data_IF_755700178982
#
_entry.id   IF_755700178982
#
_cell.length_a   1.000
_cell.length_b   1.000
_cell.length_c   1.000
_cell.angle_alpha   90.00
_cell.angle_beta   90.00
_cell.angle_gamma   90.00
#
_symmetry.space_group_name_H-M   'P 1'
#
loop_
_entity.id
_entity.type
_entity.pdbx_description
1 polymer ?
#
# COMPACT_ATOMS: atom_id res chain seq x y z
N UNK A 1 34.43 -55.93 -34.31
CA UNK A 1 33.93 -55.91 -35.39
C UNK A 1 32.48 -55.81 -35.16
N UNK A 2 31.71 -54.09 -35.45
CA UNK A 2 30.91 -54.14 -36.60
C UNK A 2 29.69 -54.96 -35.86
N UNK A 3 28.23 -54.09 -36.01
CA UNK A 3 28.09 -52.35 -36.43
C UNK A 3 26.53 -52.69 -36.31
N UNK A 4 26.20 -51.48 -35.56
CA UNK A 4 24.85 -50.25 -36.49
C UNK A 4 23.29 -50.88 -36.04
N UNK A 5 22.89 -49.93 -35.48
CA UNK A 5 22.17 -49.47 -35.66
C UNK A 5 20.70 -48.99 -36.40
N UNK A 6 19.43 -49.70 -35.88
CA UNK A 6 17.87 -49.58 -37.12
C UNK A 6 17.74 -48.11 -37.19
N UNK A 7 17.93 -47.63 -38.25
CA UNK A 7 17.25 -46.35 -38.98
C UNK A 7 15.93 -46.24 -39.27
N UNK A 8 14.90 -45.67 -38.55
CA UNK A 8 13.68 -45.68 -38.61
C UNK A 8 13.38 -44.54 -39.51
N UNK A 9 13.24 -44.26 -41.00
CA UNK A 9 13.26 -43.09 -41.51
C UNK A 9 11.29 -43.32 -42.10
N UNK A 10 11.28 -42.51 -41.29
CA UNK A 10 9.68 -42.15 -41.91
C UNK A 10 9.40 -40.95 -43.32
N UNK A 11 9.15 -41.56 -43.76
CA UNK A 11 9.01 -40.54 -45.38
C UNK A 11 7.20 -40.50 -45.27
N UNK A 12 7.18 -39.14 -45.22
CA UNK A 12 6.10 -38.79 -45.60
C UNK A 12 6.03 -37.93 -46.39
N UNK A 13 4.60 -38.37 -47.79
CA UNK A 13 4.66 -38.20 -49.02
C UNK A 13 3.73 -37.17 -48.74
N UNK A 14 3.94 -36.09 -49.40
CA UNK A 14 3.05 -34.58 -49.38
C UNK A 14 2.47 -34.95 -50.93
N UNK A 15 0.92 -35.77 -50.63
CA UNK A 15 0.28 -35.39 -51.77
C UNK A 15 -0.90 -34.03 -51.82
N UNK A 16 -0.30 -33.25 -52.70
CA UNK A 16 -1.26 -31.89 -53.14
C UNK A 16 -2.59 -32.50 -53.47
N UNK A 17 -3.61 -32.00 -53.01
CA UNK A 17 -5.07 -32.02 -53.19
C UNK A 17 -6.34 -30.57 -53.22
N UNK A 18 -5.76 -29.95 -54.22
CA UNK A 18 -6.62 -28.32 -53.85
C UNK A 18 -8.46 -29.17 -53.97
N UNK A 19 -8.46 -28.07 -53.27
CA UNK A 19 -10.21 -27.90 -52.60
C UNK A 19 -10.02 -26.82 -52.30
N UNK A 20 -10.82 -25.84 -53.37
CA UNK A 20 -11.82 -24.34 -52.77
C UNK A 20 -12.77 -24.91 -51.54
N UNK A 21 -12.30 -23.31 -51.11
CA UNK A 21 -13.94 -22.88 -50.40
C UNK A 21 -13.20 -21.94 -48.94
N UNK A 22 -13.41 -20.72 -48.99
CA UNK A 22 -13.38 -19.50 -48.29
C UNK A 22 -12.62 -19.21 -46.79
N UNK A 23 -12.38 -18.13 -46.80
CA UNK A 23 -11.65 -17.86 -45.30
C UNK A 23 -11.97 -18.02 -43.91
N UNK A 24 -12.22 -19.09 -43.26
CA UNK A 24 -12.33 -19.17 -41.92
C UNK A 24 -10.94 -18.35 -40.91
N UNK A 25 -11.26 -17.44 -40.50
CA UNK A 25 -10.36 -16.82 -39.62
C UNK A 25 -9.98 -17.12 -38.35
N UNK A 26 -9.03 -18.05 -38.51
CA UNK A 26 -8.70 -18.68 -37.53
C UNK A 26 -7.65 -17.52 -36.66
N UNK A 27 -8.25 -16.86 -35.77
CA UNK A 27 -7.89 -16.07 -35.17
C UNK A 27 -6.74 -16.77 -34.48
N UNK A 28 -5.75 -17.26 -34.76
CA UNK A 28 -4.18 -17.95 -33.54
C UNK A 28 -4.59 -17.04 -32.47
N UNK A 29 -4.82 -17.03 -31.33
CA UNK A 29 -4.73 -17.26 -30.04
C UNK A 29 -3.11 -17.42 -30.42
N UNK A 30 -2.32 -16.43 -29.99
CA UNK A 30 -0.71 -16.80 -29.77
C UNK A 30 -1.01 -16.96 -28.29
N UNK A 31 -1.12 -18.21 -27.77
CA UNK A 31 -0.36 -18.82 -26.44
C UNK A 31 0.76 -17.89 -26.81
N UNK A 32 0.85 -17.10 -26.10
CA UNK A 32 2.19 -16.89 -25.43
C UNK A 32 3.02 -17.52 -24.43
N UNK A 33 3.02 -19.24 -25.18
CA UNK A 33 4.55 -19.68 -24.48
C UNK A 33 5.03 -17.99 -23.62
N UNK A 34 4.96 -17.79 -22.66
CA UNK A 34 6.07 -17.06 -21.48
C UNK A 34 6.74 -18.17 -20.89
N UNK A 35 7.55 -18.26 -21.58
CA UNK A 35 8.97 -19.03 -21.10
C UNK A 35 10.23 -17.64 -21.38
N UNK A 36 10.95 -17.17 -19.90
CA UNK A 36 11.89 -16.77 -19.65
C UNK A 36 10.74 -15.44 -18.87
N UNK A 37 11.04 -15.52 -17.95
CA UNK A 37 10.28 -15.04 -16.93
C UNK A 37 11.63 -13.34 -16.74
N UNK A 38 11.15 -12.54 -17.51
CA UNK A 38 11.66 -11.06 -18.34
C UNK A 38 11.40 -10.27 -16.45
N UNK A 39 12.20 -10.28 -15.92
CA UNK A 39 11.78 -9.22 -14.92
C UNK A 39 11.48 -7.65 -14.82
N UNK A 40 10.69 -6.94 -15.02
CA UNK A 40 9.79 -5.87 -15.05
C UNK A 40 11.15 -4.96 -14.29
N UNK A 41 11.86 -4.51 -15.42
CA UNK A 41 12.70 -3.14 -15.04
C UNK A 41 11.48 -1.95 -14.44
N UNK A 42 12.44 -1.04 -13.43
CA UNK A 42 11.91 0.13 -12.68
C UNK A 42 11.37 1.30 -13.65
N UNK A 43 10.43 1.48 -14.33
CA UNK A 43 10.10 3.02 -15.30
C UNK A 43 11.04 3.94 -14.97
N UNK A 44 11.21 4.65 -15.63
CA UNK A 44 12.07 6.17 -15.28
C UNK A 44 10.96 7.49 -15.46
N UNK A 45 10.94 7.81 -14.09
CA UNK A 45 9.70 9.38 -13.80
C UNK A 45 9.35 9.30 -12.25
N UNK A 46 8.75 10.69 -12.06
CA UNK A 46 8.50 11.06 -10.40
C UNK A 46 7.97 10.30 -9.98
N UNK A 47 6.62 9.91 -10.69
CA UNK A 47 5.50 9.04 -9.90
C UNK A 47 5.23 7.78 -10.82
N UNK A 48 4.99 6.99 -10.25
CA UNK A 48 4.99 4.77 -10.97
C UNK A 48 3.68 4.50 -10.50
N UNK A 49 3.10 4.59 -11.47
CA UNK A 49 1.66 3.83 -11.10
C UNK A 49 2.19 2.30 -11.56
N UNK A 50 1.90 1.64 -10.23
CA UNK A 50 2.42 0.13 -9.96
C UNK A 50 1.04 -0.09 -10.45
N UNK A 51 0.46 0.03 -10.19
CA UNK A 51 -1.00 -1.27 -10.62
C UNK A 51 -0.82 -1.46 -12.39
N UNK A 52 -0.79 -0.02 -12.69
CA UNK A 52 -0.47 -0.11 -14.12
C UNK A 52 0.25 -0.67 -15.32
N UNK A 53 1.93 -0.45 -14.21
CA UNK A 53 2.71 -1.14 -14.95
C UNK A 53 2.85 -2.55 -14.64
N UNK A 54 2.49 -3.05 -14.08
CA UNK A 54 2.29 -4.70 -13.36
C UNK A 54 1.50 -5.11 -13.95
N UNK A 55 0.40 -4.24 -15.09
CA UNK A 55 -0.87 -4.74 -15.33
C UNK A 55 -1.78 -5.42 -14.52
N UNK A 56 -1.85 -4.94 -13.20
CA UNK A 56 -2.30 -5.37 -11.83
C UNK A 56 -4.13 -5.18 -11.90
N UNK A 57 -5.39 -5.66 -12.10
CA UNK A 57 -6.53 -5.21 -11.59
C UNK A 57 -6.83 -4.95 -10.17
N UNK A 58 -7.73 -4.34 -10.00
CA UNK A 58 -8.22 -3.07 -8.76
C UNK A 58 -8.15 -4.03 -7.80
N UNK A 59 -8.57 -5.31 -7.57
CA UNK A 59 -8.82 -6.13 -6.53
C UNK A 59 -7.48 -6.42 -6.16
N UNK A 60 -6.51 -7.35 -7.08
CA UNK A 60 -4.86 -7.72 -7.19
C UNK A 60 -4.31 -7.07 -5.78
N UNK A 61 -4.61 -5.60 -6.97
CA UNK A 61 -3.65 -4.38 -6.54
C UNK A 61 -4.00 -3.95 -4.99
N UNK A 62 -5.17 -4.13 -4.80
CA UNK A 62 -5.65 -4.00 -3.08
C UNK A 62 -5.59 -4.92 -2.11
N UNK A 63 -5.29 -6.15 -2.76
CA UNK A 63 -4.66 -7.37 -1.82
C UNK A 63 -3.47 -7.16 -1.57
N UNK A 64 -2.45 -6.94 -2.77
CA UNK A 64 -0.89 -6.72 -2.47
C UNK A 64 -1.09 -5.30 -1.18
N UNK A 65 -1.41 -4.41 -1.38
CA UNK A 65 -1.62 -3.23 -0.42
C UNK A 65 -2.01 -3.66 0.71
N UNK A 66 -3.41 -4.45 1.24
CA UNK A 66 -3.29 -5.17 2.86
C UNK A 66 -2.11 -6.11 3.29
N UNK A 67 -1.55 -7.08 2.17
CA UNK A 67 -0.42 -7.39 2.75
C UNK A 67 0.73 -6.92 2.64
N UNK A 68 0.85 -5.51 2.43
CA UNK A 68 2.02 -5.12 2.65
C UNK A 68 1.62 -4.28 4.37
N UNK A 69 0.48 -3.76 4.01
CA UNK A 69 0.47 -2.79 5.51
C UNK A 69 0.16 -4.22 6.78
N UNK A 70 -0.11 -5.35 6.56
CA UNK A 70 -0.23 -6.17 7.76
C UNK A 70 1.23 -6.50 8.10
N UNK A 71 2.48 -6.49 6.82
CA UNK A 71 3.93 -6.37 7.15
C UNK A 71 4.60 -5.52 7.82
N UNK A 72 3.85 -4.14 7.27
CA UNK A 72 4.34 -3.01 8.35
C UNK A 72 3.71 -2.86 9.95
N UNK A 73 2.87 -3.04 9.71
CA UNK A 73 2.56 -3.04 11.34
C UNK A 73 3.15 -4.64 12.10
N UNK A 74 3.85 -5.28 11.81
CA UNK A 74 4.26 -6.43 12.32
C UNK A 74 5.68 -6.16 12.50
N UNK A 75 6.26 -5.39 11.75
CA UNK A 75 7.82 -5.64 11.78
C UNK A 75 8.42 -3.99 11.73
N UNK A 76 7.62 -2.81 11.53
CA UNK A 76 8.06 -1.94 11.21
C UNK A 76 7.99 -1.16 12.92
N UNK A 77 9.01 -0.27 12.67
CA UNK A 77 9.13 1.32 13.66
C UNK A 77 8.39 2.75 12.34
N UNK A 78 6.88 2.36 12.79
CA UNK A 78 6.47 3.89 11.59
C UNK A 78 7.07 5.34 12.18
N UNK A 79 7.78 5.55 13.31
CA UNK A 79 8.44 6.71 13.83
C UNK A 79 9.65 6.60 13.27
N UNK A 80 10.51 6.25 12.78
CA UNK A 80 11.37 6.12 11.86
C UNK A 80 11.10 6.31 10.93
N UNK A 81 11.68 7.35 9.58
CA UNK A 81 11.31 7.60 8.44
C UNK A 81 12.20 6.00 7.35
N UNK A 82 11.74 5.97 6.05
CA UNK A 82 12.11 5.62 4.98
C UNK A 82 13.28 5.12 5.18
N UNK A 83 13.93 6.17 4.97
CA UNK A 83 16.11 6.17 4.62
C UNK A 83 16.49 6.04 5.84
N UNK A 84 16.02 5.93 6.97
CA UNK A 84 16.55 5.06 8.11
C UNK A 84 16.10 4.34 8.30
N UNK A 85 15.16 3.37 8.03
CA UNK A 85 15.06 2.03 8.18
C UNK A 85 15.90 1.08 8.03
N UNK A 86 16.41 0.09 8.80
CA UNK A 86 16.99 -0.88 8.63
C UNK A 86 16.80 -1.91 7.33
N UNK A 87 18.12 -1.91 6.67
CA UNK A 87 18.00 -2.43 5.61
C UNK A 87 17.82 -3.88 5.54
N UNK A 88 18.29 -4.43 6.73
CA UNK A 88 17.59 -5.95 7.33
C UNK A 88 15.94 -6.27 7.06
N UNK A 89 15.19 -5.20 8.25
CA UNK A 89 13.89 -5.00 8.33
C UNK A 89 13.14 -4.93 6.95
N UNK A 90 14.27 -3.91 6.07
CA UNK A 90 13.18 -4.36 4.80
C UNK A 90 13.33 -5.49 4.14
N UNK A 91 15.14 -6.23 3.72
CA UNK A 91 14.41 -7.50 3.42
C UNK A 91 13.89 -8.81 3.84
N UNK A 92 13.52 -8.42 5.30
CA UNK A 92 12.71 -9.78 5.64
C UNK A 92 11.07 -9.31 5.05
N UNK A 93 10.61 -8.29 5.15
CA UNK A 93 9.19 -8.00 4.79
C UNK A 93 9.09 -8.14 3.26
N UNK A 94 10.43 -7.93 2.10
CA UNK A 94 9.94 -8.41 1.16
C UNK A 94 10.05 -10.07 0.71
N UNK A 95 10.73 -10.59 1.76
CA UNK A 95 10.89 -12.28 1.56
C UNK A 95 9.55 -12.63 1.92
N UNK A 96 8.75 -12.36 3.08
CA UNK A 96 7.86 -12.54 3.34
C UNK A 96 6.30 -12.24 2.48
N UNK A 97 6.49 -11.16 2.32
CA UNK A 97 5.70 -10.62 0.77
C UNK A 97 5.73 -11.56 -0.02
N UNK A 98 6.88 -11.57 -0.43
CA UNK A 98 6.78 -12.56 -1.78
C UNK A 98 6.49 -14.14 -1.40
N UNK A 99 6.78 -14.65 0.15
CA UNK A 99 6.04 -16.49 0.51
C UNK A 99 5.18 -16.42 0.13
N UNK A 100 4.19 -14.88 0.96
CA UNK A 100 2.80 -14.74 0.94
C UNK A 100 2.15 -14.40 -0.29
N UNK A 101 2.84 -14.37 -1.38
CA UNK A 101 1.88 -13.39 -2.48
C UNK A 101 2.90 -14.26 -3.68
N UNK A 102 3.05 -15.33 -4.56
CA UNK A 102 4.01 -16.32 -5.15
C UNK A 102 3.14 -15.30 -6.79
N UNK A 103 2.33 -14.85 -6.63
CA UNK A 103 1.62 -14.38 -7.89
C UNK A 103 2.22 -12.86 -8.41
N UNK A 104 2.32 -12.60 -7.66
CA UNK A 104 3.03 -11.05 -7.97
C UNK A 104 4.31 -10.77 -8.34
N UNK A 105 3.90 -10.31 -9.69
CA UNK A 105 4.84 -10.00 -10.59
C UNK A 105 6.06 -9.54 -10.24
N UNK A 106 7.06 -10.34 -10.97
CA UNK A 106 8.95 -10.32 -10.81
C UNK A 106 9.12 -8.99 -11.31
N UNK A 107 10.21 -8.71 -10.28
CA UNK A 107 10.20 -6.81 -10.64
C UNK A 107 12.35 -6.79 -10.72
N UNK A 108 12.58 -6.38 -11.33
CA UNK A 108 14.13 -5.90 -11.30
C UNK A 108 14.50 -5.37 -9.87
N UNK A 109 15.29 -5.99 -8.98
CA UNK A 109 15.75 -5.38 -7.30
C UNK A 109 14.24 -5.72 -6.58
N UNK A 110 13.45 -5.98 -6.71
CA UNK A 110 12.12 -5.46 -5.68
C UNK A 110 11.71 -4.31 -5.45
N UNK A 111 11.42 -3.57 -6.70
CA UNK A 111 11.24 -1.73 -6.92
C UNK A 111 9.91 -1.85 -6.64
N UNK A 112 8.86 -2.63 -7.10
CA UNK A 112 7.47 -2.37 -6.84
C UNK A 112 6.97 -2.83 -5.37
N UNK A 113 7.83 -3.71 -4.81
CA UNK A 113 7.36 -4.54 -3.59
C UNK A 113 8.19 -2.85 -2.30
N UNK A 114 9.39 -2.47 -2.67
CA UNK A 114 9.58 -1.31 -2.13
C UNK A 114 8.93 -0.42 -2.01
N UNK A 115 8.92 0.59 -3.45
CA UNK A 115 7.59 1.28 -3.82
C UNK A 115 6.00 1.36 -3.01
N UNK A 116 5.89 0.16 -2.69
CA UNK A 116 4.50 -0.08 -2.10
C UNK A 116 4.60 0.30 -0.37
N UNK A 117 5.56 -0.39 -0.05
CA UNK A 117 5.89 -0.68 1.26
C UNK A 117 6.58 1.05 1.81
N UNK A 118 7.20 1.80 1.14
CA UNK A 118 7.94 2.88 1.02
C UNK A 118 6.34 4.23 1.27
N UNK A 119 5.59 3.78 0.56
CA UNK A 119 4.10 4.64 0.09
C UNK A 119 3.21 4.15 1.19
N UNK A 120 3.18 3.44 2.08
CA UNK A 120 2.13 2.42 2.81
C UNK A 120 2.56 3.11 4.14
N UNK A 121 4.35 2.88 4.11
CA UNK A 121 4.55 3.61 5.83
C UNK A 121 4.27 4.83 5.30
N UNK A 122 4.56 5.97 4.25
CA UNK A 122 4.57 7.65 4.18
C UNK A 122 3.33 7.74 4.84
N UNK A 123 1.93 7.43 4.21
CA UNK A 123 0.72 7.47 4.63
C UNK A 123 0.56 7.09 5.97
N UNK A 124 0.57 5.95 6.69
CA UNK A 124 0.91 5.61 7.89
C UNK A 124 1.25 6.71 8.81
N UNK A 125 2.44 7.13 8.53
CA UNK A 125 2.90 8.36 9.29
C UNK A 125 2.26 9.40 9.37
N UNK A 126 1.68 9.75 8.12
CA UNK A 126 0.67 10.97 7.62
C UNK A 126 -0.46 11.20 7.80
N UNK A 127 -1.08 9.79 8.22
CA UNK A 127 -2.34 9.58 9.61
C UNK A 127 -2.00 9.57 10.51
N UNK A 128 -1.11 9.08 11.71
CA UNK A 128 -1.23 9.57 12.67
C UNK A 128 -0.54 10.74 13.02
N UNK A 129 0.09 11.48 12.38
CA UNK A 129 0.85 12.92 12.54
C UNK A 129 -0.99 14.03 12.14
N UNK A 130 -2.14 13.42 11.51
CA UNK A 130 -3.03 14.08 11.68
C UNK A 130 -3.80 14.10 12.62
N UNK A 131 -3.82 12.42 13.37
CA UNK A 131 -4.76 12.17 14.45
C UNK A 131 -3.85 13.05 16.03
N UNK A 132 -2.62 12.86 16.23
CA UNK A 132 -2.00 13.64 16.87
C UNK A 132 -2.49 14.92 16.82
N UNK A 133 -2.27 15.15 15.94
CA UNK A 133 -2.90 17.19 15.27
C UNK A 133 -4.22 17.48 15.98
N UNK A 134 -5.44 16.65 15.34
CA UNK A 134 -6.66 16.88 16.07
C UNK A 134 -6.58 17.18 17.55
N UNK A 135 -6.14 15.61 18.01
CA UNK A 135 -5.92 15.47 19.77
C UNK A 135 -5.74 16.50 20.39
N UNK A 136 -4.56 16.90 19.94
CA UNK A 136 -4.27 18.85 20.71
C UNK A 136 -5.45 19.51 20.21
N UNK A 137 -5.71 19.69 19.25
CA UNK A 137 -6.51 20.73 18.79
C UNK A 137 -8.13 20.50 19.68
N UNK A 138 -8.67 19.49 19.94
CA UNK A 138 -10.02 19.00 21.17
C UNK A 138 -9.26 19.51 22.54
N UNK A 139 -8.17 18.79 23.01
CA UNK A 139 -7.64 19.46 24.35
C UNK A 139 -7.40 21.17 24.35
N UNK A 140 -6.88 21.66 23.35
CA UNK A 140 -6.84 23.18 23.41
C UNK A 140 -7.70 23.81 23.43
N UNK A 141 -9.30 23.39 22.53
CA UNK A 141 -10.46 23.74 22.67
C UNK A 141 -11.13 23.56 24.21
N UNK A 142 -10.73 22.25 24.75
CA UNK A 142 -11.67 22.22 25.75
C UNK A 142 -10.69 23.00 27.13
N UNK A 143 -9.43 22.82 26.88
CA UNK A 143 -8.87 23.74 27.99
C UNK A 143 -9.04 25.18 27.79
N UNK A 144 -9.82 25.84 26.62
CA UNK A 144 -9.98 27.47 26.73
C UNK A 144 -11.19 27.44 27.35
N UNK A 145 -12.33 26.68 26.83
CA UNK A 145 -13.65 26.46 27.46
C UNK A 145 -13.55 26.21 29.18
N UNK A 146 -12.83 25.43 29.68
CA UNK A 146 -12.62 25.48 31.03
C UNK A 146 -12.09 26.97 31.70
N UNK A 147 -11.27 27.51 31.29
CA UNK A 147 -10.96 29.03 31.69
C UNK A 147 -11.68 29.89 31.45
N UNK A 148 -13.21 29.73 30.16
CA UNK A 148 -13.79 30.46 30.40
C UNK A 148 -14.89 30.93 31.02
N UNK A 149 -15.19 29.23 31.24
CA UNK A 149 -16.46 28.69 32.92
C UNK A 149 -15.66 29.50 33.97
N UNK A 150 -14.55 29.34 34.29
CA UNK A 150 -13.75 29.72 35.58
C UNK A 150 -13.99 31.05 35.94
N UNK A 151 -13.40 31.69 34.88
CA UNK A 151 -14.34 32.98 34.89
C UNK A 151 -14.85 33.73 34.90
N UNK A 152 -16.10 33.05 34.21
CA UNK A 152 -17.78 33.39 34.56
C UNK A 152 -18.32 32.96 36.19
N UNK A 153 -17.58 32.09 36.07
CA UNK A 153 -18.29 31.81 37.89
C UNK A 153 -16.87 32.76 39.23
N UNK A 154 -16.08 32.99 38.69
CA UNK A 154 -15.17 33.80 39.67
C UNK A 154 -16.37 35.19 39.72
N UNK A 155 -16.29 35.78 38.26
CA UNK A 155 -17.09 36.77 38.16
C UNK A 155 -18.92 36.78 38.83
N UNK A 156 -19.53 35.73 38.60
CA UNK A 156 -20.79 35.94 39.43
C UNK A 156 -20.20 35.77 41.20
N UNK A 157 -19.38 34.78 41.32
CA UNK A 157 -19.34 34.98 42.75
C UNK A 157 -18.61 36.20 43.58
N UNK A 158 -18.15 37.09 42.84
CA UNK A 158 -17.82 38.83 43.39
C UNK A 158 -19.06 39.32 43.45
N UNK A 159 -19.99 38.94 42.44
CA UNK A 159 -21.19 40.10 42.41
C UNK A 159 -22.76 39.62 43.43
N UNK A 160 -22.10 38.62 44.02
CA UNK A 160 -23.37 38.09 45.60
C UNK A 160 -22.96 38.71 46.78
N UNK A 161 -21.95 38.75 46.80
CA UNK A 161 -21.23 39.42 48.14
C UNK A 161 -21.89 41.01 48.94
N UNK A 162 -23.36 41.29 48.09
CA UNK A 162 -23.44 42.66 48.31
C UNK A 162 -24.19 42.31 49.74
N UNK A 163 -23.17 43.37 50.81
CA UNK A 163 -23.57 44.22 51.97
C UNK A 163 -25.20 43.81 52.39
N UNK A 164 -25.81 42.98 53.70
CA UNK A 164 -26.46 43.32 54.21
C UNK A 164 -26.36 43.74 55.74
N UNK A 165 -26.18 45.62 55.33
CA UNK A 165 -26.31 45.99 56.77
C UNK A 165 -27.47 47.04 56.92
N UNK A 166 -28.43 46.04 58.01
CA UNK A 166 -29.41 46.11 58.26
C UNK A 166 -29.49 47.42 59.61
N UNK A 167 -29.31 48.71 59.32
CA UNK A 167 -29.78 49.63 60.16
C UNK A 167 -31.00 49.78 60.68
N UNK A 168 -30.85 48.79 62.01
CA UNK A 168 -31.81 49.59 63.20
C UNK A 168 -31.91 50.80 63.78
N UNK A 169 -32.44 51.86 63.04
CA UNK A 169 -32.77 53.08 64.20
C UNK A 169 -33.22 52.97 65.23
N UNK A 170 -33.08 53.73 66.48
CA UNK A 170 -33.09 53.95 67.91
C UNK A 170 -34.84 54.85 67.36
N UNK A 171 -35.98 54.58 68.33
CA UNK A 171 -36.25 55.26 69.14
C UNK A 171 -36.53 55.12 70.60
#
# INVERSE_FOLDING_TARGET
MATNKKLNKITVLNQSKKSSDLPVQQNRILEKVVDETVSISKPTGAYINIAKILNLNNEEFNGYKSSIRDLIEAYIDVETSWEKQERRAILKIIEKFKGNNSHFPKTTGDWAIKELFRRSMNNKRAHQKRLKKKEMEVILKKNKSVITRDKIKNKVVISSSGTADDLSDKV
#
